data_IF_825654746836
#
_entry.id   IF_825654746836
#
_cell.length_a   1.000
_cell.length_b   1.000
_cell.length_c   1.000
_cell.angle_alpha   90.00
_cell.angle_beta   90.00
_cell.angle_gamma   90.00
#
_symmetry.space_group_name_H-M   'P 1'
#
loop_
_entity.id
_entity.type
_entity.pdbx_description
1 polymer ?
#
# COMPACT_ATOMS: atom_id res chain seq x y z
N UNK A 1 10.47 0.16 5.92
CA UNK A 1 10.30 -0.67 4.95
C UNK A 1 10.92 -0.50 3.73
N UNK A 2 11.10 -1.06 2.90
CA UNK A 2 11.44 -0.94 1.49
C UNK A 2 10.63 -1.18 0.59
N UNK A 3 10.23 -0.12 -0.58
CA UNK A 3 9.50 0.45 -1.79
C UNK A 3 10.06 0.05 -2.92
N UNK A 4 9.64 -0.17 -3.95
CA UNK A 4 9.98 -0.58 -5.22
C UNK A 4 9.57 0.42 -6.05
N UNK A 5 10.19 1.45 -7.02
CA UNK A 5 9.57 2.35 -7.52
C UNK A 5 10.27 2.61 -8.93
N UNK A 6 9.17 2.80 -10.33
CA UNK A 6 9.73 2.52 -11.38
C UNK A 6 9.09 3.90 -12.31
N UNK A 7 9.09 3.84 -13.15
CA UNK A 7 8.30 4.73 -14.10
C UNK A 7 7.50 4.57 -14.47
N UNK A 8 6.51 3.62 -13.81
CA UNK A 8 4.96 3.38 -14.26
C UNK A 8 4.59 4.02 -13.22
N UNK A 9 5.20 4.12 -11.66
CA UNK A 9 3.92 4.27 -10.61
C UNK A 9 4.41 6.22 -10.65
N UNK A 10 5.07 6.83 -10.95
CA UNK A 10 5.22 8.14 -11.64
C UNK A 10 4.31 8.22 -12.29
N UNK A 11 3.78 7.48 -13.46
CA UNK A 11 2.84 7.62 -14.72
C UNK A 11 1.68 7.46 -14.18
N UNK A 12 1.27 6.50 -13.18
CA UNK A 12 0.19 5.97 -12.70
C UNK A 12 -0.29 7.25 -11.78
N UNK A 13 0.45 7.75 -10.69
CA UNK A 13 0.25 8.89 -10.01
C UNK A 13 0.04 9.87 -10.78
N UNK A 14 0.36 10.54 -11.68
CA UNK A 14 0.34 11.52 -12.72
C UNK A 14 -1.25 11.10 -13.48
N UNK A 15 -1.71 10.00 -14.05
CA UNK A 15 -2.56 9.84 -14.48
C UNK A 15 -3.94 9.81 -13.33
N UNK A 16 -3.80 9.56 -11.71
CA UNK A 16 -4.76 9.87 -10.72
C UNK A 16 -4.93 11.06 -10.48
N UNK A 17 -4.06 11.87 -11.11
CA UNK A 17 -4.32 13.88 -11.11
C UNK A 17 -5.40 14.10 -11.79
N UNK A 18 -5.94 12.97 -12.82
CA UNK A 18 -6.70 13.49 -13.97
C UNK A 18 -7.93 13.32 -13.41
N UNK A 19 -9.05 14.04 -13.53
CA UNK A 19 -10.58 13.61 -13.17
C UNK A 19 -11.22 12.63 -14.02
N UNK A 20 -10.91 12.24 -15.38
CA UNK A 20 -11.24 11.73 -15.69
C UNK A 20 -10.55 9.76 -15.75
N UNK A 21 -9.48 10.08 -15.54
CA UNK A 21 -8.49 8.49 -16.05
C UNK A 21 -8.70 8.50 -14.56
N UNK A 22 -8.88 8.60 -13.41
CA UNK A 22 -8.56 8.47 -11.86
C UNK A 22 -9.03 7.55 -11.66
N UNK A 23 -10.47 6.89 -11.89
CA UNK A 23 -11.39 5.75 -11.38
C UNK A 23 -10.80 4.60 -12.26
N UNK A 24 -10.71 4.66 -13.74
CA UNK A 24 -10.05 3.49 -14.21
C UNK A 24 -8.38 3.50 -13.48
N UNK A 25 -7.78 4.28 -13.53
CA UNK A 25 -6.32 3.67 -12.90
C UNK A 25 -6.71 3.49 -11.31
N UNK A 26 -7.27 4.04 -10.19
CA UNK A 26 -7.78 3.53 -9.19
C UNK A 26 -8.05 2.23 -9.03
N UNK A 27 -9.24 1.68 -10.17
CA UNK A 27 -9.55 0.20 -10.41
C UNK A 27 -8.24 -0.71 -10.57
N UNK A 28 -7.20 -0.52 -11.74
CA UNK A 28 -6.16 -1.20 -11.78
C UNK A 28 -5.17 -1.31 -11.11
N UNK A 29 -5.36 -0.25 -10.55
CA UNK A 29 -3.96 -0.41 -9.03
C UNK A 29 -4.19 -1.33 -8.11
N UNK A 30 -5.88 -1.33 -7.36
CA UNK A 30 -6.40 -2.01 -6.59
C UNK A 30 -6.12 -3.59 -7.18
N UNK A 31 -6.98 -3.50 -7.96
CA UNK A 31 -6.53 -5.13 -8.54
C UNK A 31 -4.92 -5.40 -8.73
N UNK A 32 -4.18 -4.33 -9.42
CA UNK A 32 -2.86 -5.12 -9.26
C UNK A 32 -2.42 -5.43 -7.55
N UNK A 33 -2.52 -4.56 -7.06
CA UNK A 33 -2.03 -5.08 -5.32
C UNK A 33 -2.58 -6.12 -4.43
N UNK A 34 -4.17 -6.13 -5.43
CA UNK A 34 -4.92 -7.48 -4.35
C UNK A 34 -3.98 -8.55 -5.95
N UNK A 35 -3.84 -8.69 -6.57
CA UNK A 35 -3.30 -9.79 -7.31
C UNK A 35 -1.41 -10.03 -6.54
N UNK A 36 -1.15 -9.36 -5.81
CA UNK A 36 0.27 -9.26 -5.93
C UNK A 36 -0.06 -10.17 -4.61
N UNK A 37 -0.72 -9.44 -3.34
CA UNK A 37 -0.89 -9.96 -1.94
C UNK A 37 -1.35 -11.14 -1.99
N UNK A 38 -2.56 -11.42 -2.91
CA UNK A 38 -3.06 -13.13 -2.86
C UNK A 38 -2.37 -14.11 -3.01
N UNK A 39 -1.05 -13.41 -4.23
CA UNK A 39 -0.10 -14.52 -4.17
C UNK A 39 0.82 -14.72 -3.19
N UNK A 40 1.21 -13.81 -2.00
CA UNK A 40 1.49 -13.67 -0.88
C UNK A 40 0.78 -14.70 0.10
N UNK A 41 -0.73 -14.66 0.14
CA UNK A 41 -1.41 -15.60 0.66
C UNK A 41 -0.99 -16.83 0.90
N UNK A 42 -1.66 -17.60 2.01
CA UNK A 42 -1.69 -19.29 1.91
C UNK A 42 -2.27 -19.59 0.51
N UNK A 43 -1.63 -21.23 0.59
CA UNK A 43 -2.52 -21.54 -0.76
C UNK A 43 -3.71 -22.04 0.15
N UNK A 44 -4.74 -21.80 -1.10
CA UNK A 44 -6.52 -22.22 -1.07
C UNK A 44 -7.24 -20.76 -0.01
N UNK A 45 -6.08 -20.18 0.42
CA UNK A 45 -6.93 -18.55 1.13
C UNK A 45 -7.03 -17.58 0.57
N UNK A 46 -6.91 -17.34 -0.92
CA UNK A 46 -7.00 -16.29 -2.02
C UNK A 46 -8.48 -15.48 -2.15
N UNK A 47 -9.54 -16.75 -2.49
CA UNK A 47 -10.76 -16.32 -3.06
C UNK A 47 -11.39 -15.81 -1.71
N UNK A 48 -11.17 -16.31 -0.50
CA UNK A 48 -11.75 -16.25 0.94
C UNK A 48 -11.37 -14.59 0.72
N UNK A 49 -10.06 -13.94 0.96
CA UNK A 49 -9.61 -12.23 1.36
C UNK A 49 -9.88 -11.62 0.04
N UNK A 50 -10.10 -11.93 -1.20
CA UNK A 50 -10.21 -10.87 -2.27
C UNK A 50 -10.76 -10.04 -2.32
N UNK A 51 -12.47 -9.99 -1.83
CA UNK A 51 -12.95 -9.13 -1.77
C UNK A 51 -13.00 -8.33 -0.69
N UNK A 52 -12.29 -8.69 0.33
CA UNK A 52 -11.47 -7.56 1.38
C UNK A 52 -10.20 -7.02 0.82
N UNK A 53 -9.47 -7.42 0.38
CA UNK A 53 -8.35 -6.71 0.22
C UNK A 53 -8.56 -5.44 -1.17
N UNK A 54 -10.11 -6.39 -1.97
CA UNK A 54 -10.32 -5.25 -3.36
C UNK A 54 -10.77 -3.61 -2.36
N UNK A 55 -11.68 -4.08 -1.29
CA UNK A 55 -12.50 -2.91 -0.82
C UNK A 55 -11.49 -2.39 0.28
N UNK A 56 -10.05 -2.60 0.61
CA UNK A 56 -9.25 -2.26 1.61
C UNK A 56 -8.37 -1.44 0.70
N UNK A 57 -8.15 -1.92 -0.83
CA UNK A 57 -7.01 -1.20 -1.26
C UNK A 57 -7.91 -0.03 -1.92
N UNK A 58 -9.05 0.10 -1.85
CA UNK A 58 -9.97 0.84 -2.83
C UNK A 58 -9.41 2.02 -1.34
N UNK A 59 -9.70 1.82 -0.53
CA UNK A 59 -9.96 3.15 0.79
C UNK A 59 -8.23 3.48 1.07
N UNK A 60 -7.34 2.97 1.02
CA UNK A 60 -6.19 2.99 1.02
C UNK A 60 -5.49 3.94 -0.21
N UNK A 61 -6.38 3.96 -1.31
CA UNK A 61 -6.05 4.80 -2.81
C UNK A 61 -6.43 6.33 -2.38
N UNK A 62 -7.58 6.02 -1.51
CA UNK A 62 -8.33 7.84 -1.05
C UNK A 62 -7.30 8.65 0.26
N UNK A 63 -6.78 7.41 0.88
CA UNK A 63 -5.40 7.96 1.81
C UNK A 63 -4.55 8.73 1.32
N UNK A 64 -3.73 7.24 0.02
CA UNK A 64 -2.84 7.93 -0.57
C UNK A 64 -3.02 9.62 -1.47
N UNK A 65 -4.22 9.23 -1.75
CA UNK A 65 -4.90 10.63 -2.60
C UNK A 65 -4.98 12.17 -1.48
N UNK A 66 -5.50 12.18 -0.11
CA UNK A 66 -5.21 12.96 0.67
C UNK A 66 -3.69 12.96 1.44
N UNK A 67 -2.75 12.45 1.20
CA UNK A 67 -1.34 12.21 2.07
C UNK A 67 -0.62 13.54 0.79
N UNK A 68 -0.97 13.37 -0.45
CA UNK A 68 -0.40 13.95 -1.87
C UNK A 68 -0.67 15.39 -1.50
N UNK A 69 -2.53 15.22 -1.03
CA UNK A 69 -2.70 16.44 -1.29
C UNK A 69 -2.64 17.35 0.08
N UNK A 70 -2.21 17.02 0.80
CA UNK A 70 -1.42 17.66 2.18
C UNK A 70 0.17 17.62 2.00
N UNK A 71 0.33 17.45 0.61
CA UNK A 71 1.80 17.55 0.22
C UNK A 71 2.99 16.70 0.48
N UNK A 72 2.50 15.45 1.02
CA UNK A 72 3.29 14.36 1.15
C UNK A 72 3.82 14.40 -0.56
N UNK A 73 5.50 13.58 -0.32
CA UNK A 73 6.32 13.40 -1.10
C UNK A 73 5.42 11.82 -1.98
N UNK A 74 5.69 11.48 -2.90
CA UNK A 74 4.95 10.16 -3.50
C UNK A 74 5.48 9.04 -2.31
N UNK A 75 6.56 8.91 -2.91
CA UNK A 75 7.03 7.82 -1.88
C UNK A 75 6.78 7.70 -0.11
N UNK A 76 6.17 8.71 0.55
CA UNK A 76 5.78 8.55 1.81
C UNK A 76 4.70 8.23 2.11
N UNK A 77 3.81 9.21 0.74
CA UNK A 77 1.99 8.40 0.28
C UNK A 77 2.27 6.90 -0.11
N UNK A 78 3.01 6.53 -0.93
CA UNK A 78 2.82 5.07 -0.57
C UNK A 78 3.55 4.32 0.63
N UNK A 79 4.28 5.00 1.37
CA UNK A 79 4.85 4.42 2.63
C UNK A 79 3.43 4.38 3.38
N UNK A 80 2.74 4.98 3.70
CA UNK A 80 1.38 5.21 4.58
C UNK A 80 0.21 3.95 3.94
N UNK A 81 0.14 3.96 2.65
CA UNK A 81 -0.77 2.86 2.73
C UNK A 81 -0.33 1.68 2.84
N UNK A 82 1.03 1.41 2.46
CA UNK A 82 1.93 0.10 3.11
C UNK A 82 1.95 -0.27 4.13
N UNK A 83 1.93 0.78 5.19
CA UNK A 83 1.47 0.83 6.70
C UNK A 83 0.45 0.57 6.99
N UNK A 84 -0.56 1.08 6.52
CA UNK A 84 -2.05 0.83 6.53
C UNK A 84 -2.08 -1.01 6.50
N UNK A 85 -1.44 -1.68 5.31
CA UNK A 85 -1.85 -2.70 5.14
C UNK A 85 -1.03 -3.80 5.83
N UNK A 86 -0.32 -3.39 6.21
CA UNK A 86 0.59 -4.03 7.38
C UNK A 86 -0.41 -4.20 8.62
N UNK A 87 -0.94 -3.09 9.18
CA UNK A 87 -1.63 -2.99 9.92
C UNK A 87 -2.84 -4.11 10.05
N UNK A 88 -3.94 -3.82 9.04
CA UNK A 88 -4.70 -5.05 8.51
C UNK A 88 -4.69 -6.44 8.72
N UNK A 89 -3.01 -6.77 7.98
CA UNK A 89 -2.63 -7.86 8.12
C UNK A 89 -2.10 -8.49 9.00
N UNK A 90 -2.15 -7.47 10.12
CA UNK A 90 -1.39 -8.10 11.37
C UNK A 90 -3.23 -8.30 12.43
N UNK A 91 -4.01 -7.26 12.25
CA UNK A 91 -5.22 -7.41 12.71
C UNK A 91 -5.60 -8.71 12.69
N UNK A 92 -5.22 -9.17 10.88
CA UNK A 92 -5.94 -10.53 10.95
C UNK A 92 -4.98 -11.89 11.12
N UNK A 93 -4.03 -11.46 11.71
CA UNK A 93 -3.05 -12.81 11.71
C UNK A 93 -2.51 -13.05 10.10
N UNK A 94 -2.46 -12.35 9.27
CA UNK A 94 -2.02 -12.92 8.19
C UNK A 94 -0.50 -12.52 7.75
N UNK A 95 0.67 -13.46 8.69
CA UNK A 95 1.55 -12.75 8.71
C UNK A 95 2.67 -13.13 7.53
N UNK A 96 2.42 -13.50 6.74
CA UNK A 96 2.52 -14.10 5.25
C UNK A 96 2.48 -13.26 4.18
N UNK A 97 1.93 -12.16 4.52
CA UNK A 97 1.53 -10.93 3.63
C UNK A 97 1.99 -9.55 4.28
N UNK A 98 2.49 -9.37 5.73
CA UNK A 98 3.20 -8.95 6.43
C UNK A 98 4.39 -8.00 5.30
N UNK A 99 4.87 -6.80 4.94
CA UNK A 99 5.87 -6.54 4.40
C UNK A 99 6.81 -5.41 5.35
N UNK A 100 6.63 -5.46 6.69
CA UNK A 100 7.74 -5.23 8.27
C UNK A 100 7.21 -6.20 9.44
N UNK A 101 8.31 -6.87 10.37
CA UNK A 101 7.80 -7.29 11.42
C UNK A 101 6.76 -6.20 11.77
N UNK A 102 6.13 -7.68 12.39
CA UNK A 102 4.86 -7.15 13.85
C UNK A 102 5.25 -6.76 15.05
N UNK A 103 6.81 -6.68 15.11
CA UNK A 103 7.27 -5.21 16.34
C UNK A 103 7.63 -3.98 16.02
N UNK A 104 7.66 -3.97 14.33
CA UNK A 104 8.24 -2.53 13.95
C UNK A 104 6.14 -1.85 14.30
N UNK A 105 5.57 -1.99 14.32
CA UNK A 105 4.05 -1.59 14.03
C UNK A 105 4.04 -0.49 14.77
N UNK A 106 4.90 -0.20 16.28
CA UNK A 106 4.54 1.39 16.71
C UNK A 106 5.59 2.10 15.90
N UNK A 107 6.72 1.97 15.66
CA UNK A 107 7.91 2.63 15.18
C UNK A 107 7.06 3.37 13.42
N UNK A 108 6.91 2.15 13.13
CA UNK A 108 5.88 3.05 11.79
C UNK A 108 4.51 3.95 11.99
N UNK A 109 3.93 3.35 13.12
CA UNK A 109 2.59 4.47 13.46
C UNK A 109 3.39 5.74 13.85
N UNK A 110 4.18 5.86 14.84
CA UNK A 110 4.93 7.14 15.57
C UNK A 110 5.47 7.68 14.43
N UNK A 111 6.00 7.42 13.05
CA UNK A 111 6.83 8.01 12.07
C UNK A 111 5.65 8.78 11.08
N UNK A 112 4.38 8.46 11.16
CA UNK A 112 3.22 9.29 10.32
C UNK A 112 1.90 9.94 11.01
N UNK A 113 2.09 9.65 12.83
CA UNK A 113 1.31 10.39 13.97
C UNK A 113 0.65 11.35 13.55
N UNK A 114 0.91 12.19 12.99
CA UNK A 114 0.65 13.45 12.52
C UNK A 114 -1.21 13.37 11.70
N UNK A 115 -0.18 12.45 10.53
CA UNK A 115 -1.75 11.89 9.45
C UNK A 115 -2.29 10.89 9.20
N UNK A 116 -1.65 10.22 10.70
CA UNK A 116 -2.70 9.12 11.13
C UNK A 116 -3.91 9.49 11.97
N UNK A 117 -3.58 10.28 12.98
CA UNK A 117 -4.33 11.06 13.96
C UNK A 117 -5.36 11.68 13.07
N UNK A 118 -4.61 12.33 12.26
CA UNK A 118 -5.79 13.86 11.73
C UNK A 118 -6.78 12.99 10.88
N UNK A 119 -6.66 11.71 10.78
CA UNK A 119 -7.59 10.71 9.52
C UNK A 119 -8.33 9.77 10.48
N UNK A 120 -8.27 9.59 11.80
CA UNK A 120 -8.08 8.67 12.57
C UNK A 120 -7.84 7.24 12.18
N UNK A 121 -6.68 7.31 11.91
CA UNK A 121 -5.95 5.97 11.53
C UNK A 121 -5.20 5.21 12.46
N UNK A 122 -5.58 4.12 12.97
CA UNK A 122 -4.94 3.42 14.10
C UNK A 122 -4.32 2.14 13.63
N UNK A 123 -3.61 1.65 14.42
CA UNK A 123 -3.08 -0.18 14.53
C UNK A 123 -4.02 -0.88 14.08
N UNK A 124 -5.23 -0.56 15.42
CA UNK A 124 -6.39 -1.22 15.68
C UNK A 124 -7.75 -1.03 14.51
N UNK A 125 -7.55 -0.06 13.84
CA UNK A 125 -8.46 0.72 12.94
C UNK A 125 -7.56 1.26 11.48
N UNK A 126 -7.57 0.39 10.64
CA UNK A 126 -6.12 1.08 9.58
C UNK A 126 -6.57 1.78 8.65
N UNK A 127 -8.06 1.98 8.60
CA UNK A 127 -8.68 2.93 7.58
C UNK A 127 -9.14 4.08 8.12
N UNK A 128 -9.60 4.14 9.03
CA UNK A 128 -9.59 5.71 10.00
C UNK A 128 -11.24 6.08 9.45
N UNK A 129 -10.37 7.19 9.25
CA UNK A 129 -12.01 7.86 7.93
C UNK A 129 -12.43 7.35 6.44
N UNK A 130 -11.01 7.00 5.80
CA UNK A 130 -10.92 6.30 4.85
C UNK A 130 -11.81 5.19 5.26
N UNK A 131 -12.42 4.55 5.81
CA UNK A 131 -13.17 2.82 5.81
C UNK A 131 -14.26 3.26 5.30
N UNK A 132 -14.84 2.00 4.72
CA UNK A 132 -15.83 1.73 3.86
C UNK A 132 -17.14 2.07 4.62
N UNK A 133 -18.40 2.27 4.33
CA UNK A 133 -19.27 2.13 5.13
C UNK A 133 -19.83 0.16 5.57
N UNK A 134 -19.53 -0.37 4.97
CA UNK A 134 -18.90 -1.69 5.07
C UNK A 134 -17.97 -2.42 4.75
N UNK A 135 -16.85 -3.00 5.81
CA UNK A 135 -16.09 -3.46 5.08
C UNK A 135 -15.81 -5.20 4.82
N UNK A 136 -15.56 -5.38 3.51
CA UNK A 136 -16.13 -7.08 3.47
C UNK A 136 -15.22 -8.01 4.64
N UNK A 137 -15.86 -9.19 5.43
CA UNK A 137 -15.34 -9.37 6.45
C UNK A 137 -14.43 -10.80 5.45
N UNK A 138 -13.37 -11.47 6.28
CA UNK A 138 -12.61 -12.56 5.98
C UNK A 138 -11.89 -13.15 6.78
N UNK A 139 -11.42 -14.21 6.49
CA UNK A 139 -11.27 -15.53 7.72
C UNK A 139 -9.84 -14.52 8.17
N UNK A 140 -9.61 -14.50 9.42
CA UNK A 140 -8.71 -14.57 10.64
C UNK A 140 -7.39 -15.85 10.54
N UNK A 141 -6.39 -15.84 10.60
CA UNK A 141 -5.44 -16.72 11.25
C UNK A 141 -4.46 -16.20 12.50
N UNK A 142 -5.75 -15.21 13.99
CA UNK A 142 -4.66 -14.95 15.03
C UNK A 142 -3.33 -15.83 15.66
N UNK A 143 -3.97 -17.01 15.37
CA UNK A 143 -3.18 -17.83 15.77
C UNK A 143 -1.35 -18.09 15.47
N UNK A 144 -1.30 -17.28 14.11
CA UNK A 144 -0.17 -16.96 13.61
C UNK A 144 1.04 -16.19 14.51
N UNK A 145 -0.17 -15.31 14.89
CA UNK A 145 0.66 -13.99 16.12
C UNK A 145 1.58 -14.67 16.91
N UNK A 146 1.14 -15.60 17.87
CA UNK A 146 2.13 -16.45 18.76
C UNK A 146 3.51 -16.67 18.56
N UNK A 147 3.71 -16.86 17.17
CA UNK A 147 5.30 -17.23 16.64
C UNK A 147 5.40 -16.87 15.21
N UNK A 148 5.70 -15.86 14.93
CA UNK A 148 5.13 -14.95 13.37
C UNK A 148 6.24 -15.30 12.91
N UNK A 149 6.03 -16.28 11.86
CA UNK A 149 6.81 -16.19 10.52
C UNK A 149 6.72 -15.00 9.54
N UNK A 150 7.15 -13.81 8.86
CA UNK A 150 6.95 -13.11 8.15
C UNK A 150 7.98 -13.20 6.84
N UNK A 151 7.89 -13.96 5.67
CA UNK A 151 8.74 -14.50 4.60
C UNK A 151 9.20 -13.32 4.13
N UNK A 152 8.35 -12.48 3.81
CA UNK A 152 8.35 -10.85 2.64
C UNK A 152 8.74 -9.86 3.77
N UNK A 153 8.65 -10.10 5.02
CA UNK A 153 9.08 -8.55 5.78
C UNK A 153 10.90 -8.36 5.46
N UNK A 154 10.87 -7.48 5.46
CA UNK A 154 12.31 -6.84 5.57
C UNK A 154 12.16 -5.86 6.54
N UNK A 155 13.18 -6.00 7.99
CA UNK A 155 12.98 -5.09 8.86
C UNK A 155 14.14 -4.39 9.25
N UNK A 156 13.96 -3.49 10.12
CA UNK A 156 15.63 -2.31 9.75
C UNK A 156 15.55 -1.14 8.75
N UNK A 157 14.48 -1.02 8.19
CA UNK A 157 13.69 -0.04 7.72
C UNK A 157 12.93 0.88 8.56
N UNK A 158 12.63 1.01 9.85
CA UNK A 158 11.84 2.33 10.63
C UNK A 158 12.31 3.47 10.37
N UNK A 159 13.85 3.88 10.01
CA UNK A 159 13.94 4.89 10.28
C UNK A 159 14.03 5.91 8.68
N UNK A 160 13.46 5.58 7.59
CA UNK A 160 13.27 6.43 6.35
C UNK A 160 12.46 5.69 5.31
N UNK A 161 11.86 6.34 4.26
CA UNK A 161 11.51 5.36 3.30
C UNK A 161 12.37 5.18 1.91
N UNK A 162 12.37 4.45 1.81
CA UNK A 162 13.37 3.36 0.80
C UNK A 162 12.62 2.92 -0.17
N UNK A 163 13.13 3.71 -1.00
CA UNK A 163 13.10 3.82 -2.56
C UNK A 163 14.00 2.22 -3.32
N UNK A 164 13.80 1.11 -4.02
CA UNK A 164 14.69 1.29 -4.81
C UNK A 164 13.86 1.24 -6.41
N UNK A 165 14.88 1.57 -7.09
CA UNK A 165 15.03 1.91 -8.77
C UNK A 165 15.03 0.37 -9.65
N UNK A 166 14.39 0.72 -10.84
CA UNK A 166 14.97 -0.39 -11.93
C UNK A 166 16.35 -0.98 -12.02
N UNK A 167 17.65 -0.07 -11.60
CA UNK A 167 18.70 -0.48 -11.40
C UNK A 167 19.23 -1.60 -10.27
N UNK A 168 18.27 -1.13 -9.51
CA UNK A 168 18.16 -2.29 -8.23
C UNK A 168 19.02 -0.98 -7.13
N UNK A 169 19.15 -0.12 -7.37
CA UNK A 169 19.69 1.04 -6.41
C UNK A 169 18.62 0.96 -5.43
N UNK A 170 19.40 1.48 -3.75
CA UNK A 170 18.02 2.04 -2.71
C UNK A 170 18.44 3.44 -2.59
N UNK A 171 17.43 3.82 -2.75
CA UNK A 171 17.61 5.44 -2.42
C UNK A 171 16.40 5.86 -1.57
N UNK A 172 17.30 7.24 -0.77
CA UNK A 172 15.79 7.89 0.65
C UNK A 172 14.93 8.41 -0.18
N UNK A 173 13.71 7.95 -0.36
CA UNK A 173 12.54 8.10 -0.70
C UNK A 173 12.40 9.61 -0.26
N UNK A 174 11.66 10.65 -1.72
CA UNK A 174 11.38 11.96 -1.28
C UNK A 174 12.44 12.98 -2.39
N UNK A 175 12.74 12.48 -3.23
CA UNK A 175 14.35 13.25 -3.91
C UNK A 175 12.60 13.83 -5.21
N UNK A 176 13.27 14.77 -6.16
CA UNK A 176 12.81 15.80 -7.16
C UNK A 176 11.89 14.10 -8.23
N UNK A 177 10.68 14.27 -8.36
CA UNK A 177 10.22 13.56 -9.85
C UNK A 177 10.79 13.63 -11.23
N UNK A 178 11.04 12.61 -11.50
CA UNK A 178 11.46 12.50 -13.44
C UNK A 178 10.45 13.62 -13.81
N UNK A 179 11.52 14.69 -14.49
CA UNK A 179 10.71 15.69 -15.22
C UNK A 179 10.31 15.56 -16.44
N UNK A 180 9.95 14.16 -17.07
CA UNK A 180 9.75 13.81 -18.36
C UNK A 180 8.97 12.22 -18.05
N UNK A 181 7.38 12.30 -17.41
CA UNK A 181 7.01 11.28 -16.68
C UNK A 181 6.06 10.96 -17.93
N UNK A 182 6.07 9.96 -19.24
CA UNK A 182 4.92 9.54 -19.92
C UNK A 182 3.54 9.10 -19.58
N UNK A 183 2.32 9.59 -19.33
CA UNK A 183 1.29 8.97 -18.60
C UNK A 183 0.62 7.70 -19.51
N UNK A 184 1.19 7.45 -20.70
CA UNK A 184 0.51 6.32 -21.05
C UNK A 184 1.53 5.14 -20.92
N UNK A 185 2.44 4.88 -19.81
CA UNK A 185 2.91 4.18 -19.21
C UNK A 185 2.26 3.99 -18.04
N UNK A 186 1.23 4.44 -17.82
CA UNK A 186 0.44 4.74 -16.16
C UNK A 186 0.04 3.05 -16.34
N UNK A 187 -0.36 2.08 -14.92
CA UNK A 187 -1.14 1.17 -15.03
C UNK A 187 -2.42 1.58 -15.30
N UNK A 188 -2.95 0.73 -16.66
CA UNK A 188 -4.28 0.39 -17.19
C UNK A 188 -4.05 2.04 -18.53
N UNK A 189 -3.51 2.51 -18.56
CA UNK A 189 -3.81 3.70 -19.54
C UNK A 189 -2.84 2.92 -21.03
N UNK A 190 -2.39 2.33 -21.17
CA UNK A 190 -1.59 0.98 -22.60
C UNK A 190 -1.75 -0.20 -21.89
N UNK A 191 -2.83 -0.85 -21.88
CA UNK A 191 -3.53 -2.11 -22.57
C UNK A 191 -3.97 -2.16 -23.32
N UNK A 192 -3.85 -1.40 -24.85
CA UNK A 192 -3.83 -1.38 -26.37
C UNK A 192 -4.29 -2.84 -26.57
N UNK A 193 -5.37 -3.67 -26.81
CA UNK A 193 -5.73 -4.86 -27.44
C UNK A 193 -4.13 -5.48 -27.84
N UNK A 194 -4.26 -6.64 -27.17
CA UNK A 194 -3.76 -8.30 -27.20
C UNK A 194 -4.75 -9.15 -27.70
#
# INVERSE_FOLDING_TARGET
MKIRQNARHFASRKALELPVVSDVVKSKLVDMHTGIFLKKADEGRREERKERLDAFFDATMDSYLAALQAGAPEAEAREITHIQSNFDFYNHGWTEMMEFPSDELEEHYERYETFFAEHDITIADPLGEFAPDEMPDAPSTPEKLDDPEHPFAEGGFADDVYVQGDDGEIRVGGQDDPENVDISDAVGVDEGEA
#
